data_IF_448397752833
#
_entry.id   IF_448397752833
#
_cell.length_a   1.000
_cell.length_b   1.000
_cell.length_c   1.000
_cell.angle_alpha   90.00
_cell.angle_beta   90.00
_cell.angle_gamma   90.00
#
_symmetry.space_group_name_H-M   'P 1'
#
loop_
_entity.id
_entity.type
_entity.pdbx_description
1 polymer ?
#
# COMPACT_ATOMS: atom_id res chain seq x y z
N UNK A 1 8.35 -16.88 -4.60
CA UNK A 1 7.87 -15.76 -3.67
C UNK A 1 6.73 -16.38 -3.04
N UNK A 2 6.45 -15.84 -1.95
CA UNK A 2 5.17 -16.82 -1.20
C UNK A 2 4.10 -16.51 -1.28
N UNK A 3 3.11 -17.75 -0.68
CA UNK A 3 1.30 -17.59 -1.23
C UNK A 3 1.25 -16.59 -0.29
N UNK A 4 -0.11 -15.68 -0.77
CA UNK A 4 -0.71 -15.06 0.41
C UNK A 4 -1.03 -15.58 1.75
N UNK A 5 -1.58 -17.43 1.18
CA UNK A 5 -1.76 -18.04 2.19
C UNK A 5 -0.60 -18.05 3.29
N UNK A 6 0.62 -18.39 2.46
CA UNK A 6 1.63 -19.18 3.32
C UNK A 6 2.46 -17.87 4.02
N UNK A 7 2.07 -17.00 3.75
CA UNK A 7 2.20 -15.53 4.58
C UNK A 7 1.87 -15.21 5.74
N UNK A 8 0.37 -15.64 5.80
CA UNK A 8 -0.53 -15.72 6.84
C UNK A 8 -0.58 -16.60 7.52
N UNK A 9 -0.18 -17.56 7.67
CA UNK A 9 -0.28 -18.73 8.46
C UNK A 9 1.26 -18.51 9.04
N UNK A 10 1.94 -17.93 8.20
CA UNK A 10 3.65 -18.02 8.95
C UNK A 10 3.81 -17.03 9.84
N UNK A 11 3.15 -15.70 9.47
CA UNK A 11 2.61 -14.79 10.62
C UNK A 11 2.09 -14.87 11.53
N UNK A 12 0.76 -15.78 11.63
CA UNK A 12 -0.07 -16.24 12.47
C UNK A 12 0.49 -17.29 13.49
N UNK A 13 1.30 -18.07 13.25
CA UNK A 13 2.17 -18.97 13.79
C UNK A 13 3.27 -18.57 14.48
N UNK A 14 4.14 -17.66 13.95
CA UNK A 14 4.99 -16.36 14.79
C UNK A 14 4.46 -15.48 16.02
N UNK A 15 3.16 -15.11 15.48
CA UNK A 15 2.93 -14.56 16.65
C UNK A 15 1.88 -15.39 18.02
N UNK A 16 1.50 -16.10 17.29
CA UNK A 16 1.13 -17.26 18.50
C UNK A 16 2.04 -17.92 19.34
N UNK A 17 3.02 -18.49 18.33
CA UNK A 17 5.01 -18.91 19.42
C UNK A 17 4.88 -18.02 20.15
N UNK A 18 4.63 -16.68 19.88
CA UNK A 18 5.70 -15.75 21.29
C UNK A 18 4.69 -15.65 22.15
N UNK A 19 3.23 -15.76 21.68
CA UNK A 19 2.17 -15.33 23.07
C UNK A 19 2.47 -16.59 23.63
N UNK A 20 2.54 -18.07 23.47
CA UNK A 20 2.49 -19.27 24.13
C UNK A 20 4.02 -19.23 24.76
N UNK A 21 4.75 -18.71 24.37
CA UNK A 21 6.06 -18.31 25.15
C UNK A 21 5.62 -17.59 26.26
N UNK A 22 5.16 -16.39 26.60
CA UNK A 22 4.72 -15.74 27.64
C UNK A 22 3.61 -15.56 28.53
N UNK A 23 2.89 -16.98 27.98
CA UNK A 23 1.91 -17.05 28.29
C UNK A 23 0.46 -16.25 28.46
N UNK A 24 0.81 -15.36 27.64
CA UNK A 24 -0.40 -14.25 26.92
C UNK A 24 -1.41 -14.54 25.85
N UNK A 25 -2.22 -16.24 26.26
CA UNK A 25 -3.50 -16.28 25.54
C UNK A 25 -4.28 -15.61 25.64
N UNK A 26 -4.94 -14.37 26.16
CA UNK A 26 -5.73 -13.89 26.02
C UNK A 26 -5.26 -12.91 24.96
N UNK A 27 -3.89 -12.06 25.07
CA UNK A 27 -3.72 -11.48 23.94
C UNK A 27 -3.46 -12.41 22.21
N UNK A 28 -3.54 -13.74 22.26
CA UNK A 28 -3.53 -14.05 21.07
C UNK A 28 -5.02 -13.94 20.73
N UNK A 29 -5.76 -14.76 21.96
CA UNK A 29 -7.20 -14.67 21.59
C UNK A 29 -7.62 -13.40 20.93
N UNK A 30 -7.18 -12.18 21.24
CA UNK A 30 -7.45 -10.84 21.07
C UNK A 30 -6.79 -10.97 19.66
N UNK A 31 -5.86 -11.02 19.66
CA UNK A 31 -5.15 -10.70 18.08
C UNK A 31 -5.56 -11.68 16.70
N UNK A 32 -5.89 -12.85 17.31
CA UNK A 32 -6.58 -13.65 16.10
C UNK A 32 -8.17 -13.18 16.07
N UNK A 33 -8.45 -13.06 16.68
CA UNK A 33 -10.52 -12.47 16.46
C UNK A 33 -9.96 -11.11 15.58
N UNK A 34 -9.61 -10.48 15.73
CA UNK A 34 -9.29 -9.00 15.07
C UNK A 34 -8.59 -8.66 14.01
N UNK A 35 -7.24 -9.54 13.82
CA UNK A 35 -6.05 -9.36 12.75
C UNK A 35 -6.26 -10.29 11.95
N UNK A 36 -5.90 -11.81 12.66
CA UNK A 36 -5.40 -13.03 12.17
C UNK A 36 -6.20 -13.95 11.57
N UNK A 37 -7.78 -13.38 11.95
CA UNK A 37 -9.13 -14.25 11.38
C UNK A 37 -8.71 -14.26 9.88
N UNK A 38 -9.01 -14.88 8.92
CA UNK A 38 -8.93 -15.36 7.71
C UNK A 38 -10.09 -14.11 6.97
N UNK A 39 -10.96 -13.66 7.86
CA UNK A 39 -12.20 -12.65 7.30
C UNK A 39 -11.36 -10.88 7.86
N UNK A 40 -10.63 -11.13 8.49
CA UNK A 40 -9.92 -9.86 8.71
C UNK A 40 -9.00 -9.87 8.43
N UNK A 41 -7.70 -10.68 8.23
CA UNK A 41 -6.95 -10.70 7.26
C UNK A 41 -6.77 -10.06 6.13
N UNK A 42 -7.78 -10.25 5.28
CA UNK A 42 -8.11 -9.56 4.20
C UNK A 42 -8.37 -8.30 4.22
N UNK A 43 -8.58 -7.80 5.59
CA UNK A 43 -8.65 -5.81 5.32
C UNK A 43 -7.63 -5.31 5.56
N UNK A 44 -6.47 -5.90 6.36
CA UNK A 44 -5.22 -5.35 6.36
C UNK A 44 -3.90 -5.71 6.10
N UNK A 45 -3.82 -6.70 5.05
CA UNK A 45 -3.14 -7.76 4.96
C UNK A 45 -2.59 -7.63 3.93
N UNK A 46 -1.97 -6.93 2.81
CA UNK A 46 -1.61 -6.16 1.58
C UNK A 46 -1.19 -7.67 0.37
N UNK A 47 -0.90 -8.04 1.26
CA UNK A 47 -0.33 -9.46 0.37
C UNK A 47 -1.81 -10.84 -0.15
N UNK A 48 -3.20 -10.01 0.40
CA UNK A 48 -4.69 -10.86 0.06
C UNK A 48 -5.01 -10.69 -1.47
N UNK A 49 -4.42 -8.96 -1.64
CA UNK A 49 -4.99 -8.61 -3.33
C UNK A 49 -3.90 -9.27 -4.26
N UNK A 50 -4.35 -10.07 -5.25
CA UNK A 50 -3.52 -11.02 -6.33
C UNK A 50 -3.68 -10.24 -7.15
N UNK A 51 -4.30 -9.10 -7.45
CA UNK A 51 -4.75 -8.20 -8.30
C UNK A 51 -3.02 -7.14 -8.45
N UNK A 52 -3.12 -6.41 -7.18
CA UNK A 52 -2.54 -5.61 -6.89
C UNK A 52 -1.24 -5.70 -6.25
N UNK A 53 0.03 -5.40 -6.72
CA UNK A 53 1.03 -5.17 -6.14
C UNK A 53 1.54 -3.60 -5.21
N UNK A 54 1.33 -3.62 -4.08
CA UNK A 54 1.48 -2.23 -2.88
C UNK A 54 3.10 -2.20 -3.20
N UNK A 55 3.28 -0.37 -3.91
CA UNK A 55 4.72 -0.38 -3.77
C UNK A 55 5.23 0.42 -2.93
N UNK A 56 4.59 1.47 -1.71
CA UNK A 56 4.34 1.38 -0.75
C UNK A 56 4.53 0.57 0.62
N UNK A 57 5.29 0.78 1.72
CA UNK A 57 5.61 -0.17 3.02
C UNK A 57 4.17 0.84 3.60
N UNK A 58 3.36 0.01 4.20
CA UNK A 58 2.67 0.02 5.27
C UNK A 58 2.62 1.31 6.19
N UNK A 59 3.50 1.72 7.00
CA UNK A 59 4.02 2.39 7.89
C UNK A 59 4.39 3.72 7.25
N UNK A 60 5.08 3.82 5.86
CA UNK A 60 5.07 4.78 5.14
C UNK A 60 3.96 5.38 4.76
N UNK A 61 2.57 4.62 4.04
CA UNK A 61 1.35 4.98 4.05
C UNK A 61 0.91 6.01 5.34
N UNK A 62 0.60 5.34 6.42
CA UNK A 62 -0.16 5.39 7.83
C UNK A 62 0.91 7.08 8.21
N UNK A 63 2.02 7.03 8.07
CA UNK A 63 2.76 8.38 8.58
C UNK A 63 2.80 9.53 7.68
N UNK A 64 2.38 9.14 6.31
CA UNK A 64 1.81 10.02 5.56
C UNK A 64 0.35 10.82 5.34
N UNK A 65 -0.83 9.64 5.71
CA UNK A 65 -1.83 10.18 6.42
C UNK A 65 -1.96 11.38 7.45
N UNK A 66 -1.14 10.72 8.43
CA UNK A 66 -0.84 10.91 9.94
C UNK A 66 -0.25 12.62 9.59
N UNK A 67 0.74 12.96 9.09
CA UNK A 67 1.10 13.72 8.01
C UNK A 67 0.42 14.85 8.05
N UNK A 68 -0.58 14.62 7.12
CA UNK A 68 -1.19 15.41 5.97
C UNK A 68 -2.45 15.66 6.99
N UNK A 69 -3.07 14.76 7.78
CA UNK A 69 -3.89 15.02 9.02
C UNK A 69 -3.53 16.29 10.20
N UNK A 70 -2.19 16.03 10.49
CA UNK A 70 -1.78 17.13 11.75
C UNK A 70 -1.52 18.36 11.03
N UNK A 71 -1.18 18.81 9.80
CA UNK A 71 -0.44 19.62 8.52
C UNK A 71 -1.60 20.22 8.38
N UNK A 72 -2.79 19.59 7.53
CA UNK A 72 -3.62 20.30 6.89
C UNK A 72 -4.63 20.87 7.60
N UNK A 73 -5.28 19.55 8.37
CA UNK A 73 -7.02 19.15 9.23
C UNK A 73 -6.41 20.33 11.08
N UNK A 74 -5.32 19.69 11.03
CA UNK A 74 -5.08 19.41 12.91
C UNK A 74 -4.30 21.01 12.74
N UNK A 75 -3.39 21.76 12.21
CA UNK A 75 -3.00 22.27 12.51
C UNK A 75 -2.84 23.91 13.41
N UNK A 76 -4.69 24.04 13.92
CA UNK A 76 -4.90 24.52 14.66
C UNK A 76 -5.11 24.68 15.91
N UNK A 77 -5.58 23.27 15.93
CA UNK A 77 -5.57 22.78 17.60
C UNK A 77 -4.56 22.61 18.08
N UNK A 78 -4.58 22.82 19.51
CA UNK A 78 -3.74 22.00 20.30
C UNK A 78 -4.32 20.80 21.78
N UNK A 79 -3.76 20.00 21.61
CA UNK A 79 -4.11 19.04 22.97
C UNK A 79 -5.52 18.56 22.35
N UNK A 80 -5.97 18.04 21.35
CA UNK A 80 -7.06 18.04 20.81
C UNK A 80 -7.89 16.24 21.46
N UNK A 81 -9.30 16.35 22.11
CA UNK A 81 -9.48 15.68 22.29
C UNK A 81 -10.01 14.39 21.03
N UNK A 82 -9.90 13.11 21.21
CA UNK A 82 -9.88 11.89 20.63
C UNK A 82 -11.62 12.14 19.82
N UNK A 83 -12.36 12.45 20.56
CA UNK A 83 -13.99 12.94 19.40
C UNK A 83 -13.50 13.90 18.57
N UNK A 84 -13.50 15.03 19.12
CA UNK A 84 -12.63 16.10 18.10
C UNK A 84 -11.99 15.53 16.62
N UNK A 85 -10.83 14.73 16.67
CA UNK A 85 -10.48 14.39 15.65
C UNK A 85 -10.89 13.46 14.61
N UNK A 86 -11.70 12.22 15.43
CA UNK A 86 -13.21 11.40 14.66
C UNK A 86 -13.46 12.46 14.08
N UNK A 87 -14.36 13.67 14.76
CA UNK A 87 -15.36 14.43 14.02
C UNK A 87 -14.69 14.72 12.40
N UNK A 88 -13.15 15.03 12.72
CA UNK A 88 -13.10 15.78 11.59
C UNK A 88 -12.42 14.72 10.78
N UNK A 89 -12.00 13.40 10.47
CA UNK A 89 -12.14 12.28 10.02
C UNK A 89 -13.35 12.25 9.16
N UNK A 90 -14.26 12.06 10.06
CA UNK A 90 -16.18 11.76 8.98
C UNK A 90 -16.10 12.63 8.26
N UNK A 91 -16.27 14.25 9.21
CA UNK A 91 -16.80 15.72 8.49
C UNK A 91 -16.09 15.44 7.34
N UNK A 92 -14.59 15.85 7.40
CA UNK A 92 -14.01 16.37 6.00
C UNK A 92 -12.77 15.78 5.31
N UNK A 93 -11.73 14.72 5.86
CA UNK A 93 -11.00 13.90 5.51
C UNK A 93 -11.83 12.60 4.72
N UNK A 94 -12.02 12.10 4.95
CA UNK A 94 -13.20 11.11 4.53
C UNK A 94 -13.47 11.74 2.82
N UNK A 95 -14.58 12.84 3.56
CA UNK A 95 -15.24 13.56 2.04
C UNK A 95 -13.95 14.16 0.85
N UNK A 96 -13.15 14.53 1.00
CA UNK A 96 -12.14 15.28 0.32
C UNK A 96 -11.13 14.00 -0.32
N UNK A 97 -11.71 12.84 0.92
CA UNK A 97 -10.59 11.69 -0.10
C UNK A 97 -11.30 10.80 -0.88
N UNK A 98 -12.66 11.24 -0.87
CA UNK A 98 -13.80 10.60 -1.40
C UNK A 98 -13.45 11.40 -2.89
N UNK A 99 -14.12 12.88 -2.33
CA UNK A 99 -14.46 13.52 -3.63
C UNK A 99 -12.80 13.37 -4.71
N UNK A 100 -11.32 13.77 -4.30
CA UNK A 100 -10.30 13.33 -5.02
C UNK A 100 -10.25 11.87 -5.56
N UNK A 101 -10.56 10.94 -5.17
CA UNK A 101 -10.60 9.46 -5.46
C UNK A 101 -11.68 9.49 -6.72
N UNK A 102 -13.06 10.10 -6.72
CA UNK A 102 -14.25 10.11 -7.55
C UNK A 102 -13.42 11.10 -8.66
N UNK A 103 -13.08 12.18 -8.58
CA UNK A 103 -12.17 13.37 -9.64
C UNK A 103 -11.13 11.79 -10.16
N UNK A 104 -10.03 11.20 -9.69
CA UNK A 104 -9.32 10.49 -10.54
C UNK A 104 -9.98 9.44 -11.64
N UNK A 105 -11.16 8.87 -10.75
CA UNK A 105 -11.61 8.03 -11.49
C UNK A 105 -12.68 8.33 -12.49
N UNK A 106 -13.02 9.56 -12.84
CA UNK A 106 -13.72 10.54 -13.57
C UNK A 106 -12.79 11.01 -14.53
N UNK A 107 -11.55 11.08 -14.35
CA UNK A 107 -10.72 11.68 -15.23
C UNK A 107 -10.63 13.54 -15.25
N UNK A 108 -11.46 13.71 -13.86
CA UNK A 108 -11.61 15.38 -14.02
C UNK A 108 -9.71 15.95 -13.37
N UNK A 109 -9.10 15.55 -14.03
CA UNK A 109 -7.87 15.98 -13.34
C UNK A 109 -7.44 17.57 -13.01
N UNK A 110 -8.36 18.28 -13.28
CA UNK A 110 -8.06 19.75 -12.92
C UNK A 110 -8.51 19.71 -12.01
N UNK A 111 -9.23 18.87 -11.17
CA UNK A 111 -9.36 19.34 -9.84
C UNK A 111 -8.32 18.39 -8.67
N UNK A 112 -8.47 17.16 -8.88
CA UNK A 112 -7.27 16.71 -8.29
C UNK A 112 -6.18 15.82 -9.13
N UNK A 113 -5.08 15.56 -9.49
CA UNK A 113 -3.80 15.47 -10.20
C UNK A 113 -3.32 14.41 -9.10
N UNK A 114 -2.85 13.26 -9.15
CA UNK A 114 -2.21 12.33 -8.46
C UNK A 114 -0.38 12.80 -8.53
N UNK A 115 0.09 13.46 -7.47
CA UNK A 115 1.85 13.62 -7.71
C UNK A 115 1.99 12.76 -8.21
N UNK A 116 2.25 11.31 -8.48
CA UNK A 116 2.94 10.54 -8.83
C UNK A 116 2.87 10.67 -10.69
N UNK A 117 1.93 11.00 -10.82
CA UNK A 117 1.30 10.86 -11.74
C UNK A 117 2.30 11.24 -13.06
N UNK A 118 3.79 12.54 -12.91
CA UNK A 118 4.14 13.27 -13.89
C UNK A 118 5.66 12.55 -13.54
N UNK A 119 5.98 11.83 -12.75
CA UNK A 119 7.38 11.05 -12.49
C UNK A 119 6.98 9.90 -13.22
N UNK A 120 5.93 9.48 -13.05
CA UNK A 120 5.56 7.83 -13.97
C UNK A 120 5.80 8.52 -15.01
N UNK A 121 4.67 9.40 -15.66
CA UNK A 121 4.45 9.57 -17.84
C UNK A 121 6.18 10.16 -18.00
N UNK A 122 7.17 11.11 -17.01
CA UNK A 122 8.61 11.12 -17.43
C UNK A 122 9.46 9.64 -17.31
N UNK A 123 9.09 8.69 -16.38
CA UNK A 123 10.25 7.96 -16.63
C UNK A 123 9.31 6.84 -17.50
N UNK A 124 7.83 6.65 -17.53
CA UNK A 124 7.64 6.01 -19.09
C UNK A 124 7.74 6.20 -20.57
N UNK A 125 8.00 7.72 -20.87
CA UNK A 125 8.43 8.39 -21.65
C UNK A 125 10.29 7.90 -21.95
N UNK A 126 10.47 8.05 -20.89
CA UNK A 126 12.08 7.62 -20.69
C UNK A 126 12.38 6.24 -21.69
N UNK A 127 11.50 5.17 -20.72
CA UNK A 127 11.42 3.99 -20.67
C UNK A 127 11.28 3.08 -22.28
N UNK A 128 10.00 4.00 -23.18
CA UNK A 128 9.57 3.48 -23.87
C UNK A 128 10.05 4.02 -25.38
N UNK A 129 11.44 4.95 -25.28
CA UNK A 129 12.33 5.41 -26.23
C UNK A 129 13.47 4.33 -26.45
N UNK A 130 13.52 3.39 -25.68
CA UNK A 130 14.69 2.56 -25.27
C UNK A 130 14.61 1.13 -26.31
N UNK A 131 15.34 0.97 -27.22
CA UNK A 131 15.74 -0.18 -28.06
C UNK A 131 15.68 -1.65 -27.27
N UNK A 132 14.81 -2.67 -27.06
CA UNK A 132 14.79 -3.83 -26.24
C UNK A 132 15.72 -4.89 -27.06
N UNK A 133 17.09 -4.96 -26.27
CA UNK A 133 17.77 -6.38 -27.46
C UNK A 133 17.27 -7.68 -26.70
N UNK A 134 16.95 -8.36 -27.75
CA UNK A 134 16.73 -9.66 -28.02
C UNK A 134 17.42 -10.51 -27.34
N UNK A 135 18.41 -10.28 -26.87
CA UNK A 135 19.05 -11.09 -26.46
C UNK A 135 19.00 -11.37 -25.22
N UNK A 136 18.87 -9.88 -24.77
CA UNK A 136 18.93 -9.60 -23.15
C UNK A 136 17.42 -9.93 -22.91
N UNK A 137 16.56 -10.28 -23.44
CA UNK A 137 15.05 -10.90 -23.17
C UNK A 137 15.13 -12.02 -23.24
N UNK A 138 16.16 -13.05 -23.50
CA UNK A 138 16.79 -14.06 -23.10
C UNK A 138 17.56 -14.37 -21.43
N UNK A 139 18.12 -13.45 -21.53
CA UNK A 139 18.69 -13.51 -20.35
C UNK A 139 18.27 -12.96 -18.83
N UNK A 140 16.93 -11.96 -19.42
CA UNK A 140 15.97 -12.06 -17.87
C UNK A 140 14.84 -12.31 -18.10
N UNK A 141 14.17 -12.99 -17.29
CA UNK A 141 12.64 -13.60 -17.01
C UNK A 141 11.69 -12.75 -17.31
N UNK A 142 11.60 -12.28 -18.46
CA UNK A 142 10.27 -11.20 -18.76
C UNK A 142 8.68 -11.77 -19.11
N UNK A 143 7.96 -11.23 -18.30
CA UNK A 143 6.50 -11.96 -18.46
C UNK A 143 5.54 -10.80 -18.83
N UNK A 144 5.25 -10.32 -20.18
CA UNK A 144 4.39 -9.39 -20.63
C UNK A 144 2.63 -9.49 -20.22
N UNK A 145 2.36 -10.55 -19.87
CA UNK A 145 1.25 -10.75 -19.02
C UNK A 145 1.03 -10.70 -17.49
N UNK A 146 2.18 -11.01 -17.02
CA UNK A 146 1.95 -10.16 -15.38
C UNK A 146 2.36 -8.88 -15.21
N UNK A 147 2.81 -8.62 -15.81
CA UNK A 147 3.89 -7.30 -16.18
C UNK A 147 5.62 -7.37 -14.99
N UNK A 148 5.99 -8.70 -15.39
CA UNK A 148 7.10 -8.80 -14.54
C UNK A 148 8.63 -8.78 -15.10
N UNK A 149 9.37 -8.18 -14.86
CA UNK A 149 11.00 -8.47 -15.23
C UNK A 149 11.72 -8.72 -13.74
N UNK A 150 12.96 -9.84 -14.29
CA UNK A 150 13.87 -10.29 -13.67
C UNK A 150 15.05 -9.40 -13.36
N UNK A 151 15.46 -8.17 -14.21
CA UNK A 151 16.18 -7.12 -14.14
C UNK A 151 16.23 -6.55 -12.94
N UNK A 152 17.74 -5.72 -12.33
CA UNK A 152 17.94 -4.93 -11.05
C UNK A 152 17.38 -3.94 -11.48
N UNK A 153 16.96 -2.87 -12.71
CA UNK A 153 16.22 -2.10 -13.06
C UNK A 153 14.93 -2.16 -12.78
N UNK A 154 14.36 -3.26 -12.69
CA UNK A 154 12.94 -3.51 -12.56
C UNK A 154 12.59 -3.36 -11.20
N UNK A 155 13.98 -4.34 -10.68
CA UNK A 155 13.13 -4.54 -9.11
C UNK A 155 13.54 -3.05 -8.15
N UNK A 156 14.28 -2.16 -8.72
CA UNK A 156 14.70 -0.87 -8.04
C UNK A 156 13.56 0.37 -8.63
N UNK A 157 13.22 -0.17 -9.51
CA UNK A 157 11.71 0.78 -10.40
C UNK A 157 10.54 1.05 -9.36
N UNK A 158 10.51 2.07 -9.14
CA UNK A 158 9.35 2.89 -8.29
C UNK A 158 8.20 2.51 -8.69
N UNK A 159 8.06 2.42 -10.44
CA UNK A 159 7.24 2.24 -10.77
C UNK A 159 6.57 0.81 -12.08
N UNK A 160 7.61 0.00 -11.19
CA UNK A 160 8.02 -1.28 -12.14
C UNK A 160 7.99 -1.46 -13.62
N UNK A 161 8.94 -0.13 -13.90
CA UNK A 161 9.54 -0.54 -15.28
C UNK A 161 10.66 -0.15 -15.60
N UNK A 162 11.26 -1.24 -16.61
CA UNK A 162 12.66 -1.23 -16.90
C UNK A 162 12.73 -1.10 -18.19
#
# INVERSE_FOLDING_TARGET
YKSSTTLHRECAAEMYTWCKARGYYRLWAYLYVNWYCPDQWKLWARATDSAEIPTVKTTTIVESHWRTLKHDYLHRFNRLRVDLVVWVLTSRVLPDAVHRMTAISSGQFRIFKARWREAFKKQWRKEACKAVHPDKLKEYHTNAVSWVCSCKSFLHSRFLIC
#
